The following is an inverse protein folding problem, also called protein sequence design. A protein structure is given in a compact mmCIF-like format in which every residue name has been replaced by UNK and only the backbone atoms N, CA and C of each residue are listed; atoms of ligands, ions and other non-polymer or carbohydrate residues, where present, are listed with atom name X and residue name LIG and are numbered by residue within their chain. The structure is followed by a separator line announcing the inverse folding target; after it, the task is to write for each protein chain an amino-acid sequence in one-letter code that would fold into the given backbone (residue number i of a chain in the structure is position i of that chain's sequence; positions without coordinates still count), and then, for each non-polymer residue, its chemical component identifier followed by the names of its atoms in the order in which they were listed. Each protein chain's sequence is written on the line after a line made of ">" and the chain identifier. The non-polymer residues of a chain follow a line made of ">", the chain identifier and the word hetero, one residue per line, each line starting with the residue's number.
data_IF_964135200696
#
_entry.id   IF_964135200696
#
_cell.length_a   1.000
_cell.length_b   1.000
_cell.length_c   1.000
_cell.angle_alpha   90.00
_cell.angle_beta   90.00
_cell.angle_gamma   90.00
#
_symmetry.space_group_name_H-M   'P 1'
#
loop_
_entity.id
_entity.type
_entity.pdbx_description
1 polymer ?
#
# COMPACT_ATOMS: atom_id res chain seq x y z
N UNK A 1 -19.09 8.77 11.29
CA UNK A 1 -18.57 9.86 9.99
C UNK A 1 -17.10 9.27 9.39
N UNK A 2 -16.64 8.84 8.05
CA UNK A 2 -15.03 8.52 8.10
C UNK A 2 -14.27 9.89 8.37
N UNK A 3 -13.56 10.48 9.35
CA UNK A 3 -13.01 11.41 9.88
C UNK A 3 -11.82 11.49 8.80
N UNK A 4 -11.74 12.14 7.88
CA UNK A 4 -10.07 12.68 7.69
C UNK A 4 -9.57 13.21 8.99
N UNK A 5 -8.72 12.62 9.27
CA UNK A 5 -7.95 13.27 11.02
C UNK A 5 -7.86 14.38 10.93
N UNK A 6 -7.13 15.50 9.45
CA UNK A 6 -6.70 16.57 9.14
C UNK A 6 -7.56 17.82 10.18
N UNK A 7 -7.12 18.33 11.01
CA UNK A 7 -7.38 19.40 11.75
C UNK A 7 -7.21 20.74 10.99
N UNK A 8 -5.89 20.45 10.67
CA UNK A 8 -5.33 21.82 9.45
C UNK A 8 -4.90 21.57 8.07
N UNK A 9 -5.10 22.49 6.86
CA UNK A 9 -4.29 21.69 5.97
C UNK A 9 -2.88 21.75 5.68
N UNK A 10 -2.26 20.53 5.23
CA UNK A 10 -1.16 20.25 5.99
C UNK A 10 -0.65 19.50 4.38
N UNK A 11 0.73 20.24 4.41
CA UNK A 11 1.65 19.81 3.06
C UNK A 11 2.23 18.63 3.51
N UNK A 12 2.36 17.33 2.58
CA UNK A 12 2.35 16.19 2.55
C UNK A 12 3.47 15.57 1.46
N UNK A 13 4.11 14.75 1.12
CA UNK A 13 4.68 13.66 0.40
C UNK A 13 3.94 13.14 0.05
N UNK A 14 3.09 12.28 0.34
CA UNK A 14 2.16 11.21 -0.53
C UNK A 14 0.35 11.61 -0.13
N UNK A 15 -0.25 11.13 -1.09
CA UNK A 15 -1.63 10.99 -0.36
C UNK A 15 -2.23 9.89 -0.93
N UNK A 16 -3.44 9.36 0.06
CA UNK A 16 -4.39 8.30 -0.31
C UNK A 16 -4.86 8.32 -1.32
N UNK A 17 -5.17 7.54 -2.15
CA UNK A 17 -5.58 7.22 -3.43
C UNK A 17 -7.24 7.17 -3.16
N UNK A 18 -7.95 7.20 -4.45
CA UNK A 18 -9.39 7.32 -4.32
C UNK A 18 -10.14 8.98 -4.53
N UNK A 19 -9.52 9.20 -3.30
CA UNK A 19 -10.14 10.75 -3.25
C UNK A 19 -9.42 11.50 -3.27
N UNK A 20 -8.36 11.83 -4.35
CA UNK A 20 -7.58 13.14 -5.09
C UNK A 20 -8.11 14.12 -5.96
N UNK A 21 -7.81 14.99 -6.38
CA UNK A 21 -7.93 15.92 -7.30
C UNK A 21 -6.89 16.67 -7.81
N UNK A 22 -6.44 16.41 -8.81
CA UNK A 22 -5.16 16.97 -9.70
C UNK A 22 -5.38 17.82 -10.82
N UNK A 23 -4.58 18.24 -10.93
CA UNK A 23 -4.15 19.22 -12.25
C UNK A 23 -3.73 18.63 -13.19
N UNK A 24 -4.90 18.69 -14.28
CA UNK A 24 -4.91 18.07 -15.94
C UNK A 24 -3.35 17.58 -16.19
N UNK A 25 -2.88 18.87 -16.34
CA UNK A 25 -1.35 18.90 -16.54
C UNK A 25 -0.39 17.88 -15.88
N UNK A 26 -0.77 17.35 -14.68
CA UNK A 26 0.50 16.29 -14.04
C UNK A 26 0.52 15.48 -15.15
N UNK A 27 -0.59 15.19 -15.89
CA UNK A 27 -0.58 13.90 -16.62
C UNK A 27 -0.31 13.77 -18.14
N UNK A 28 0.17 15.08 -18.04
CA UNK A 28 1.53 15.12 -19.65
C UNK A 28 2.64 14.34 -19.43
N UNK A 29 3.20 14.69 -18.05
CA UNK A 29 4.64 14.21 -17.16
C UNK A 29 4.32 13.03 -16.51
N UNK A 30 3.44 12.67 -16.15
CA UNK A 30 3.08 12.05 -15.08
C UNK A 30 2.26 10.18 -15.16
N UNK A 31 2.71 9.27 -15.26
CA UNK A 31 1.92 7.97 -15.26
C UNK A 31 1.82 7.33 -14.27
N UNK A 32 0.42 6.21 -13.97
CA UNK A 32 0.54 5.57 -13.24
C UNK A 32 1.64 4.63 -13.52
N UNK A 33 2.21 3.44 -12.66
CA UNK A 33 2.76 2.79 -13.11
C UNK A 33 1.97 1.25 -12.84
N UNK A 34 2.05 0.56 -13.79
CA UNK A 34 1.17 -0.35 -14.27
C UNK A 34 1.41 -1.52 -13.22
N UNK A 35 2.72 -1.69 -12.98
CA UNK A 35 3.03 -2.58 -11.50
C UNK A 35 2.09 -2.96 -10.71
N UNK A 36 1.49 -1.66 -10.28
CA UNK A 36 -0.19 -1.93 -9.14
C UNK A 36 -0.68 -2.48 -9.26
N UNK A 37 -1.23 -2.53 -11.16
CA UNK A 37 -2.58 -2.23 -11.46
C UNK A 37 -3.22 -3.56 -11.34
N UNK A 38 -2.77 -4.90 -10.51
CA UNK A 38 -3.79 -5.79 -9.86
C UNK A 38 -4.62 -5.38 -9.15
N UNK A 39 -4.19 -5.09 -7.64
CA UNK A 39 -5.41 -4.92 -6.65
C UNK A 39 -5.36 -3.30 -5.97
N UNK A 40 -4.75 -2.47 -6.94
CA UNK A 40 -4.81 -1.03 -6.77
C UNK A 40 -4.47 -0.75 -5.24
N UNK A 41 -2.95 -1.31 -5.01
CA UNK A 41 -2.58 -1.52 -3.48
C UNK A 41 -1.04 -0.41 -3.27
N UNK A 42 -0.75 0.59 -3.13
CA UNK A 42 0.50 1.20 -2.97
C UNK A 42 0.43 1.93 -4.42
N UNK A 43 -0.10 1.93 -5.23
CA UNK A 43 -0.05 2.73 -6.48
C UNK A 43 -0.06 4.44 -6.15
N UNK A 44 -1.19 4.54 -5.44
CA UNK A 44 -2.00 5.86 -5.24
C UNK A 44 -0.21 6.58 -4.11
N UNK A 45 0.36 6.09 -3.57
CA UNK A 45 1.84 6.45 -2.46
C UNK A 45 3.08 6.66 -3.76
N UNK A 46 3.08 5.79 -4.73
CA UNK A 46 4.03 5.53 -5.44
C UNK A 46 3.57 6.57 -6.54
N UNK A 47 2.34 7.28 -6.92
CA UNK A 47 2.14 7.75 -7.45
C UNK A 47 2.20 9.26 -7.71
N UNK A 48 2.13 9.74 -6.46
CA UNK A 48 1.88 10.98 -5.22
C UNK A 48 3.47 11.56 -4.98
N UNK A 49 3.92 10.02 -4.35
CA UNK A 49 5.20 10.60 -4.15
C UNK A 49 6.29 11.17 -5.21
N UNK A 50 6.26 10.72 -6.45
CA UNK A 50 7.17 11.40 -7.67
C UNK A 50 6.66 12.38 -8.09
N UNK A 51 4.95 12.93 -7.50
CA UNK A 51 4.68 14.09 -8.08
C UNK A 51 5.00 15.16 -6.81
N UNK A 52 5.03 14.88 -5.73
CA UNK A 52 5.52 15.51 -4.33
C UNK A 52 6.98 15.92 -4.57
N UNK A 53 7.83 15.54 -5.22
CA UNK A 53 9.02 16.04 -5.64
C UNK A 53 9.36 17.19 -6.48
N UNK A 54 8.68 17.73 -7.03
CA UNK A 54 8.36 18.58 -7.58
C UNK A 54 6.91 19.31 -7.69
N UNK A 55 6.12 18.77 -6.84
CA UNK A 55 4.69 19.98 -6.73
C UNK A 55 4.24 19.80 -5.31
N UNK A 56 3.90 20.53 -4.31
CA UNK A 56 3.23 20.21 -3.42
C UNK A 56 2.18 20.03 -3.27
N UNK A 57 1.80 19.03 -2.52
CA UNK A 57 1.00 17.96 -2.01
C UNK A 57 -0.08 18.54 -1.07
N UNK A 58 -1.69 18.72 -0.71
CA UNK A 58 -2.11 18.95 0.47
C UNK A 58 -3.29 18.10 0.84
N UNK A 59 -3.60 17.91 1.92
CA UNK A 59 -4.50 17.06 2.96
C UNK A 59 -5.42 18.58 3.33
N UNK A 60 -6.31 18.70 2.85
CA UNK A 60 -7.04 19.66 2.87
C UNK A 60 -8.24 19.67 3.97
N UNK A 61 -8.43 20.16 5.10
CA UNK A 61 -8.80 19.47 6.74
C UNK A 61 -10.51 20.10 6.06
N UNK A 62 -10.60 20.78 5.63
CA UNK A 62 -12.14 20.91 4.95
C UNK A 62 -12.92 19.93 4.24
N UNK A 63 -12.06 19.35 3.62
CA UNK A 63 -12.32 18.31 2.35
C UNK A 63 -13.21 16.93 3.02
N UNK A 64 -13.82 16.52 2.74
CA UNK A 64 -15.21 15.60 3.79
C UNK A 64 -15.27 14.54 2.11
N UNK A 65 -14.53 13.31 2.65
CA UNK A 65 -15.19 11.75 2.02
C UNK A 65 -15.75 11.06 2.68
N UNK A 66 -16.46 10.25 2.45
CA UNK A 66 -17.09 9.23 3.27
C UNK A 66 -16.80 7.68 2.65
N UNK A 67 -15.51 7.21 2.79
CA UNK A 67 -15.32 5.88 2.60
C UNK A 67 -15.69 4.36 3.09
N UNK A 68 -16.75 3.97 2.08
CA UNK A 68 -17.32 3.06 2.67
C UNK A 68 -16.64 1.96 2.07
N UNK A 69 -16.57 0.75 2.99
CA UNK A 69 -15.59 -0.76 2.73
C UNK A 69 -16.40 -1.46 2.05
N UNK A 70 -16.61 -2.11 0.94
CA UNK A 70 -17.42 -3.55 0.48
C UNK A 70 -16.60 -4.41 -0.06
N UNK A 71 -16.71 -5.62 0.09
CA UNK A 71 -16.48 -6.62 -0.71
C UNK A 71 -15.96 -7.42 -0.02
N UNK A 72 -15.66 -9.04 0.13
CA UNK A 72 -14.76 -10.02 0.51
C UNK A 72 -13.60 -9.78 0.29
N UNK A 73 -12.80 -9.87 1.49
CA UNK A 73 -11.42 -9.59 1.85
C UNK A 73 -10.63 -11.18 1.71
N UNK A 74 -10.36 -11.33 0.45
CA UNK A 74 -8.86 -12.70 1.31
C UNK A 74 -8.01 -12.25 1.66
N UNK A 75 -8.13 -12.48 2.74
CA UNK A 75 -6.95 -11.90 3.85
C UNK A 75 -5.43 -12.32 3.58
N UNK A 76 -5.43 -13.37 3.26
CA UNK A 76 -4.04 -14.06 2.55
C UNK A 76 -3.10 -13.29 1.61
N UNK A 77 -4.56 -13.26 0.46
CA UNK A 77 -3.88 -12.86 -1.07
C UNK A 77 -3.67 -10.84 -0.78
N UNK A 78 -4.46 -10.64 0.14
CA UNK A 78 -4.03 -8.75 0.08
C UNK A 78 -2.74 -8.73 0.66
N UNK A 79 -2.44 -9.45 1.92
CA UNK A 79 -1.40 -9.00 2.27
C UNK A 79 -0.15 -9.73 1.84
N UNK A 80 -0.51 -10.41 1.08
CA UNK A 80 0.64 -11.01 -0.07
C UNK A 80 1.02 -9.78 -0.94
N UNK A 81 0.02 -9.87 -1.59
CA UNK A 81 -0.12 -8.34 -2.77
C UNK A 81 0.46 -7.07 -2.23
N UNK A 82 -0.17 -6.63 -0.29
CA UNK A 82 0.53 -5.81 0.12
C UNK A 82 2.23 -5.86 -0.24
N UNK A 83 2.23 -6.88 0.95
CA UNK A 83 3.98 -7.01 0.64
C UNK A 83 4.81 -7.02 -0.67
N UNK A 84 4.36 -7.08 -1.72
CA UNK A 84 5.48 -7.38 -2.73
C UNK A 84 5.20 -5.67 -3.52
N UNK A 85 4.09 -5.50 -3.06
CA UNK A 85 4.17 -3.85 -3.36
C UNK A 85 4.81 -2.61 -2.88
N UNK A 86 4.88 -2.64 -1.60
CA UNK A 86 6.21 -2.42 -0.72
C UNK A 86 7.07 -2.32 -0.94
N UNK A 87 7.11 -3.74 -1.26
CA UNK A 87 8.84 -4.03 -1.69
C UNK A 87 9.22 -3.73 -2.71
N UNK A 88 8.43 -3.45 -4.19
CA UNK A 88 8.71 -3.15 -5.13
C UNK A 88 8.90 -1.51 -4.68
N UNK A 89 8.00 -0.77 -3.81
CA UNK A 89 8.30 0.54 -4.23
C UNK A 89 9.43 0.93 -3.32
N UNK A 90 9.74 0.07 -2.02
CA UNK A 90 11.23 0.21 -1.47
C UNK A 90 12.22 0.13 -2.54
N UNK A 91 12.36 -1.08 -3.21
CA UNK A 91 13.30 -1.13 -4.46
C UNK A 91 13.44 0.22 -5.86
N UNK A 92 12.26 0.64 -6.41
CA UNK A 92 12.15 1.63 -6.91
C UNK A 92 13.01 2.93 -6.66
N UNK A 93 12.38 3.55 -5.09
CA UNK A 93 13.11 4.81 -4.85
C UNK A 93 13.83 4.57 -3.72
N UNK A 94 15.68 5.33 -3.81
CA UNK A 94 16.49 4.38 -2.84
C UNK A 94 16.35 5.46 -1.85
N UNK A 95 15.45 6.30 -1.52
CA UNK A 95 15.30 7.11 -0.68
C UNK A 95 14.21 5.43 1.19
N UNK A 96 14.28 4.68 0.53
CA UNK A 96 14.49 3.70 1.01
C UNK A 96 14.55 2.29 1.28
N UNK A 97 14.49 1.91 2.36
CA UNK A 97 15.58 0.54 2.36
C UNK A 97 15.24 -0.77 1.86
N UNK A 98 15.06 -1.38 1.19
CA UNK A 98 14.71 -2.44 0.71
C UNK A 98 14.92 -3.78 1.35
N UNK A 99 16.49 -3.84 1.96
CA UNK A 99 16.17 -4.92 3.18
C UNK A 99 15.27 -4.99 4.59
N UNK A 100 15.22 -3.88 5.29
CA UNK A 100 14.82 -3.70 6.23
C UNK A 100 13.14 -3.27 6.00
N UNK A 101 12.92 -3.34 4.51
CA UNK A 101 11.44 -3.22 4.01
C UNK A 101 11.16 -4.98 4.47
N UNK A 102 12.17 -5.71 4.11
CA UNK A 102 11.94 -7.25 4.01
C UNK A 102 11.62 -7.28 5.98
N UNK A 103 12.27 -7.01 6.34
CA UNK A 103 12.41 -7.73 7.99
C UNK A 103 11.16 -6.87 8.36
N UNK A 104 10.70 -5.91 8.61
CA UNK A 104 9.74 -4.92 8.54
C UNK A 104 8.23 -6.47 8.15
N UNK A 105 7.98 -6.19 6.45
CA UNK A 105 6.82 -7.27 6.78
C UNK A 105 6.85 -8.70 6.72
N UNK A 106 8.16 -9.41 7.11
CA UNK A 106 8.65 -10.79 7.79
C UNK A 106 7.84 -10.76 9.54
N UNK A 107 8.51 -9.39 10.03
CA UNK A 107 7.91 -8.94 11.30
C UNK A 107 6.71 -9.18 11.44
N UNK A 108 5.89 -7.98 10.74
CA UNK A 108 4.12 -8.26 10.72
C UNK A 108 3.75 -9.02 10.48
N UNK A 109 4.31 -9.64 9.68
CA UNK A 109 3.54 -11.40 8.94
C UNK A 109 3.43 -12.05 10.77
N UNK A 110 4.63 -12.48 11.14
CA UNK A 110 5.24 -12.82 12.43
C UNK A 110 3.76 -12.55 13.56
N UNK A 111 3.94 -11.52 13.70
CA UNK A 111 2.80 -10.00 14.73
C UNK A 111 1.29 -10.57 14.58
N UNK A 112 0.89 -10.72 13.08
CA UNK A 112 -0.46 -10.91 12.68
C UNK A 112 -0.51 -12.46 12.97
N UNK A 113 0.41 -12.94 12.86
CA UNK A 113 0.06 -14.97 12.93
C UNK A 113 -0.37 -14.84 14.53
N UNK A 114 0.99 -14.92 15.37
CA UNK A 114 0.75 -14.90 16.51
C UNK A 114 -0.21 -14.55 17.56
N UNK A 115 -0.60 -13.16 16.59
CA UNK A 115 -1.96 -12.31 17.66
C UNK A 115 -3.27 -13.09 16.85
N UNK A 116 -3.23 -13.93 15.58
CA UNK A 116 -4.54 -14.53 15.42
C UNK A 116 -4.42 -15.98 16.03
N UNK A 117 -3.23 -16.56 16.24
CA UNK A 117 -3.77 -17.30 17.32
C UNK A 117 -4.10 -17.39 18.68
N UNK A 118 -3.16 -16.18 19.17
CA UNK A 118 -3.87 -15.65 20.58
C UNK A 118 -5.36 -15.43 20.73
N UNK A 119 -5.94 -14.98 19.61
CA UNK A 119 -7.05 -14.42 19.48
C UNK A 119 -7.98 -15.03 18.89
N UNK A 120 -7.67 -16.45 18.38
CA UNK A 120 -8.45 -17.57 17.62
C UNK A 120 -8.74 -16.59 16.13
N UNK A 121 -8.58 -15.52 15.46
CA UNK A 121 -9.56 -15.39 14.44
C UNK A 121 -8.30 -15.31 13.18
N UNK A 122 -8.76 -16.38 12.42
CA UNK A 122 -8.71 -17.48 11.25
C UNK A 122 -8.15 -15.88 10.00
N UNK A 123 -8.67 -14.97 10.25
CA UNK A 123 -8.05 -13.85 9.29
C UNK A 123 -6.60 -13.02 9.78
N UNK A 124 -6.55 -13.08 10.97
CA UNK A 124 -5.17 -12.90 11.24
C UNK A 124 -4.58 -13.63 10.80
N UNK A 125 -4.58 -14.93 11.25
CA UNK A 125 -3.56 -15.81 10.50
C UNK A 125 -3.42 -15.91 9.35
N UNK A 126 -4.52 -16.27 8.47
CA UNK A 126 -4.13 -15.68 6.82
C UNK A 126 -3.58 -14.39 6.84
N UNK A 127 -3.64 -13.40 7.12
CA UNK A 127 -2.97 -12.02 7.08
C UNK A 127 -1.81 -12.55 7.35
N UNK A 128 -1.46 -12.86 8.65
CA UNK A 128 0.29 -13.35 8.83
C UNK A 128 0.75 -14.14 8.07
N UNK A 129 0.33 -15.00 7.37
CA UNK A 129 0.98 -16.31 6.53
C UNK A 129 0.91 -15.32 4.68
N UNK A 130 0.41 -14.47 4.66
CA UNK A 130 0.26 -13.74 3.57
C UNK A 130 1.49 -12.58 3.38
N UNK A 131 1.87 -12.63 4.66
CA UNK A 131 3.12 -11.53 4.90
C UNK A 131 4.28 -12.06 4.87
N UNK A 132 4.32 -13.00 5.72
CA UNK A 132 5.58 -13.93 5.83
C UNK A 132 5.47 -14.63 4.51
N UNK A 133 4.48 -15.42 4.04
CA UNK A 133 5.32 -15.93 2.04
C UNK A 133 5.52 -15.17 1.06
N UNK A 134 5.38 -13.56 1.14
CA UNK A 134 5.55 -12.86 0.38
C UNK A 134 6.96 -12.32 0.69
N UNK A 135 7.78 -12.48 1.99
CA UNK A 135 8.64 -11.41 2.44
C UNK A 135 9.73 -12.53 2.20
N UNK A 136 9.35 -14.24 2.19
CA UNK A 136 10.45 -15.17 2.40
C UNK A 136 10.78 -15.17 0.48
N UNK A 137 9.83 -15.24 0.27
CA UNK A 137 9.68 -15.30 -1.62
C UNK A 137 10.73 -14.28 -2.23
N UNK A 138 10.11 -13.01 -2.00
CA UNK A 138 11.25 -12.06 -2.15
C UNK A 138 12.40 -11.79 -2.01
N UNK A 139 12.86 -12.58 -0.49
CA UNK A 139 14.64 -12.74 0.04
C UNK A 139 15.02 -13.93 -0.85
N UNK A 140 14.18 -14.81 -1.44
CA UNK A 140 15.29 -16.17 -1.68
C UNK A 140 14.97 -16.28 -3.82
N UNK A 141 13.98 -15.56 -3.92
CA UNK A 141 13.50 -15.73 -5.42
C UNK A 141 13.45 -14.16 -5.95
N UNK A 142 13.81 -13.33 -5.68
CA UNK A 142 12.86 -11.54 -5.94
C UNK A 142 12.02 -11.26 -5.77
N UNK A 143 11.55 -10.22 -6.17
CA UNK A 143 10.15 -9.69 -5.70
C UNK A 143 9.32 -10.27 -7.53
N UNK A 144 8.23 -10.41 -7.72
CA UNK A 144 7.12 -10.76 -8.80
C UNK A 144 6.34 -9.37 -8.52
N UNK A 145 5.71 -9.52 -9.90
CA UNK A 145 4.36 -8.48 -10.23
C UNK A 145 3.26 -9.89 -9.73
N UNK A 146 2.27 -9.24 -9.14
CA UNK A 146 1.19 -10.22 -8.79
C UNK A 146 -0.09 -9.84 -9.82
N UNK A 147 0.22 -10.92 -10.91
CA UNK A 147 -1.22 -10.73 -11.80
C UNK A 147 -2.44 -11.21 -11.92
N UNK A 148 -3.78 -10.79 -12.18
CA UNK A 148 -5.00 -10.52 -11.62
C UNK A 148 -5.41 -11.68 -11.06
N UNK A 149 -5.97 -11.75 -10.09
CA UNK A 149 -7.62 -12.76 -9.87
C UNK A 149 -8.16 -12.01 -11.29
N UNK A 150 -8.46 -13.35 -12.01
CA UNK A 150 -9.19 -12.96 -13.26
C UNK A 150 -10.23 -12.99 -11.99
N UNK A 151 -11.74 -11.85 -12.48
CA UNK A 151 -13.03 -11.48 -11.88
C UNK A 151 -13.64 -12.73 -12.19
#
# INVERSE_FOLDING_TARGET
>A
MPYCPAVTTTETEWLCGGATVWRSEIFKDFAFDEWFASYGIVEDIDFSYRISKLYKLYVVAEARLRHIETGQRNFYLQAYVVTMNHLYLAKKHDQFSYPLCIVYMLANGIRHFIYGLISRNKDNIYRGMGHMAASLKSGILGISRVERQVK
#
